data_IF_787124138870
#
_entry.id   IF_787124138870
#
_cell.length_a   1.000
_cell.length_b   1.000
_cell.length_c   1.000
_cell.angle_alpha   90.00
_cell.angle_beta   90.00
_cell.angle_gamma   90.00
#
_symmetry.space_group_name_H-M   'P 1'
#
loop_
_entity.id
_entity.type
_entity.pdbx_description
1 polymer ?
#
# COMPACT_ATOMS: atom_id res chain seq x y z
N UNK A 1 14.99 -0.99 25.14
CA UNK A 1 15.02 0.14 24.43
C UNK A 1 14.22 0.04 23.07
N UNK A 2 12.83 0.37 22.81
CA UNK A 2 12.26 0.19 21.44
C UNK A 2 12.66 0.98 20.97
N UNK A 3 12.83 1.00 19.33
CA UNK A 3 12.96 1.54 18.05
C UNK A 3 12.52 3.08 18.25
N UNK A 4 10.73 3.22 18.37
CA UNK A 4 10.40 4.37 18.83
C UNK A 4 10.84 4.97 19.48
N UNK A 5 11.26 4.48 20.92
CA UNK A 5 11.68 5.31 21.60
C UNK A 5 13.32 6.06 21.16
N UNK A 6 14.16 5.25 20.43
CA UNK A 6 15.05 5.21 19.77
C UNK A 6 14.69 6.93 18.64
N UNK A 7 13.81 6.64 18.18
CA UNK A 7 13.77 7.94 17.18
C UNK A 7 12.91 8.98 17.83
N UNK A 8 12.60 9.40 19.19
CA UNK A 8 11.97 10.26 19.96
C UNK A 8 10.67 10.23 19.64
N UNK A 9 10.01 9.55 18.68
CA UNK A 9 8.32 9.31 18.67
C UNK A 9 7.46 8.71 19.33
N UNK A 10 6.59 9.18 20.18
CA UNK A 10 5.67 9.24 21.09
C UNK A 10 4.93 8.27 20.06
N UNK A 11 4.32 6.94 20.79
CA UNK A 11 3.46 6.10 20.02
C UNK A 11 2.81 5.05 21.27
N UNK A 12 1.67 5.23 20.80
CA UNK A 12 1.06 3.87 21.63
C UNK A 12 0.39 3.01 20.54
N UNK A 13 0.58 1.76 20.99
CA UNK A 13 0.46 0.54 20.09
C UNK A 13 -0.53 -0.17 20.99
N UNK A 14 -1.81 -0.46 20.07
CA UNK A 14 -3.10 -0.76 20.19
C UNK A 14 -3.04 -2.15 19.40
N UNK A 15 -2.89 -3.73 20.04
CA UNK A 15 -3.09 -4.98 19.49
C UNK A 15 -4.24 -6.14 19.56
N UNK A 16 -4.71 -6.21 18.88
CA UNK A 16 -5.95 -7.09 18.64
C UNK A 16 -5.31 -8.52 17.94
N UNK A 17 -5.68 -9.28 18.47
CA UNK A 17 -5.50 -10.54 17.89
C UNK A 17 -6.60 -11.51 17.75
N UNK A 18 -7.10 -12.10 16.46
CA UNK A 18 -8.14 -12.71 16.81
C UNK A 18 -7.73 -14.48 15.76
N UNK A 19 -7.63 -15.14 17.22
CA UNK A 19 -7.34 -16.20 16.95
C UNK A 19 -7.96 -17.20 15.75
N UNK A 20 -9.54 -17.11 15.68
CA UNK A 20 -9.86 -17.85 14.82
C UNK A 20 -9.37 -17.85 13.54
N UNK A 21 -8.93 -16.63 13.12
CA UNK A 21 -8.38 -16.25 11.58
C UNK A 21 -6.89 -16.29 11.62
N UNK A 22 -6.39 -16.31 12.59
CA UNK A 22 -4.60 -16.18 13.02
C UNK A 22 -4.18 -14.77 12.38
N UNK A 23 -4.88 -13.75 12.71
CA UNK A 23 -4.53 -12.52 12.46
C UNK A 23 -4.36 -11.33 13.41
N UNK A 24 -3.28 -10.46 13.24
CA UNK A 24 -2.54 -9.50 14.02
C UNK A 24 -3.25 -8.17 13.72
N UNK A 25 -3.92 -7.74 14.01
CA UNK A 25 -3.77 -6.13 13.92
C UNK A 25 -3.33 -5.45 14.88
N UNK A 26 -2.40 -4.87 14.23
CA UNK A 26 -1.61 -3.73 15.19
C UNK A 26 -2.24 -2.01 14.80
N UNK A 27 -2.79 -1.44 15.49
CA UNK A 27 -3.11 -0.14 15.49
C UNK A 27 -1.69 0.83 16.00
N UNK A 28 -1.11 1.66 15.53
CA UNK A 28 -0.32 2.78 16.12
C UNK A 28 -1.35 4.23 15.80
N UNK A 29 -0.62 5.23 17.25
CA UNK A 29 -1.23 6.27 17.35
C UNK A 29 -0.96 7.11 17.84
N UNK A 30 -0.46 8.46 18.01
CA UNK A 30 0.28 9.45 18.12
C UNK A 30 0.30 10.59 17.22
N UNK A 31 1.18 11.86 18.03
CA UNK A 31 1.13 12.88 17.51
C UNK A 31 2.03 13.07 16.35
N UNK A 32 2.90 12.12 15.85
CA UNK A 32 3.37 12.22 14.89
C UNK A 32 3.69 10.80 13.85
N UNK A 33 2.58 10.66 13.40
CA UNK A 33 2.39 9.54 12.77
C UNK A 33 3.15 9.50 11.46
N UNK A 34 3.16 10.52 10.61
CA UNK A 34 3.54 10.74 9.60
C UNK A 34 4.95 9.98 9.26
N UNK A 35 5.66 10.01 10.80
CA UNK A 35 7.38 9.44 10.40
C UNK A 35 7.29 8.56 10.55
N UNK A 36 6.00 7.30 11.17
CA UNK A 36 5.62 6.05 10.62
C UNK A 36 5.09 5.90 9.36
N UNK A 37 4.17 6.59 8.71
CA UNK A 37 4.13 6.10 7.59
C UNK A 37 5.03 6.71 6.35
N UNK A 38 5.76 7.64 6.73
CA UNK A 38 6.73 7.41 5.33
C UNK A 38 6.06 8.19 4.65
N UNK A 39 7.48 7.53 2.64
CA UNK A 39 6.77 8.25 1.90
C UNK A 39 5.73 7.06 1.37
N UNK A 40 4.51 7.55 0.68
CA UNK A 40 3.62 6.82 0.44
C UNK A 40 3.57 5.67 0.88
N UNK A 41 3.73 5.34 2.60
CA UNK A 41 3.42 3.96 3.41
C UNK A 41 4.56 3.02 2.94
N UNK A 42 5.65 3.48 2.66
CA UNK A 42 6.71 2.61 2.42
C UNK A 42 7.28 2.26 4.10
N UNK A 43 7.46 3.42 5.21
CA UNK A 43 8.18 2.79 6.35
C UNK A 43 7.30 1.96 6.79
N UNK A 44 6.04 1.93 7.17
CA UNK A 44 4.59 1.47 7.41
C UNK A 44 4.84 -0.05 7.06
N UNK A 45 5.01 -0.01 5.99
CA UNK A 45 5.21 -1.38 5.05
C UNK A 45 6.68 -1.94 5.45
N UNK A 46 7.25 -1.35 5.72
CA UNK A 46 8.60 -2.16 6.32
C UNK A 46 8.55 -2.54 7.66
N UNK A 47 7.95 -1.99 8.43
CA UNK A 47 7.96 -2.19 9.86
C UNK A 47 6.52 -3.16 10.10
N UNK A 48 5.82 -3.45 9.11
CA UNK A 48 4.60 -4.46 9.05
C UNK A 48 5.24 -5.86 8.77
N UNK A 49 6.24 -5.97 7.69
CA UNK A 49 7.53 -6.96 7.32
C UNK A 49 8.03 -7.40 8.57
N UNK A 50 8.70 -6.62 9.29
CA UNK A 50 9.56 -6.59 10.24
C UNK A 50 8.63 -7.39 11.52
N UNK A 51 7.80 -6.96 11.52
CA UNK A 51 6.97 -7.23 12.73
C UNK A 51 6.49 -9.03 12.54
N UNK A 52 6.29 -8.94 11.32
CA UNK A 52 5.73 -10.47 11.00
C UNK A 52 6.55 -11.23 10.65
N UNK A 53 7.76 -11.11 10.64
CA UNK A 53 9.02 -11.90 10.18
C UNK A 53 9.09 -12.56 12.23
N UNK A 54 9.13 -11.23 13.04
CA UNK A 54 9.18 -11.91 14.31
C UNK A 54 7.89 -12.64 15.00
N UNK A 55 7.07 -12.28 14.57
CA UNK A 55 5.65 -12.64 15.42
C UNK A 55 5.81 -14.29 14.67
N UNK A 56 6.27 -14.46 13.41
CA UNK A 56 6.04 -15.76 12.77
C UNK A 56 7.60 -16.77 12.87
N UNK A 57 8.42 -16.35 13.72
CA UNK A 57 9.80 -16.67 13.64
C UNK A 57 9.36 -18.10 14.03
N UNK A 58 8.82 -18.88 15.23
CA UNK A 58 8.76 -19.85 16.09
C UNK A 58 7.47 -20.40 15.86
N UNK A 59 6.48 -19.93 15.24
CA UNK A 59 5.00 -20.19 15.17
C UNK A 59 4.89 -21.62 14.43
N UNK A 60 3.85 -22.41 14.70
CA UNK A 60 3.70 -23.90 13.89
C UNK A 60 2.44 -23.31 13.00
N UNK A 61 1.59 -22.43 13.17
CA UNK A 61 1.06 -21.61 11.97
C UNK A 61 0.89 -20.28 11.75
N UNK A 62 1.10 -19.93 10.70
CA UNK A 62 1.21 -18.77 10.01
C UNK A 62 0.19 -17.69 10.65
N UNK A 63 0.98 -16.41 11.32
CA UNK A 63 -0.30 -15.09 11.57
C UNK A 63 -0.16 -13.66 10.82
N UNK A 64 -1.04 -13.43 10.23
CA UNK A 64 -1.36 -12.68 9.19
C UNK A 64 -1.42 -11.26 10.50
N UNK A 65 -0.01 -10.29 10.26
CA UNK A 65 0.14 -9.21 10.67
C UNK A 65 -0.41 -8.06 9.82
N UNK A 66 -1.23 -7.24 10.38
CA UNK A 66 -1.83 -6.00 9.32
C UNK A 66 -1.38 -4.78 10.89
N UNK A 67 -0.49 -3.87 9.76
CA UNK A 67 0.26 -2.81 10.92
C UNK A 67 -0.91 -1.34 9.99
N UNK A 68 -1.76 -0.63 10.85
CA UNK A 68 -2.03 0.58 10.26
C UNK A 68 -1.66 1.35 11.06
N UNK A 69 -2.26 3.17 11.01
CA UNK A 69 -2.12 4.10 11.77
C UNK A 69 -2.92 5.30 11.23
N UNK A 70 -3.66 5.94 11.56
CA UNK A 70 -4.94 6.60 11.01
C UNK A 70 -5.37 6.34 10.49
N UNK A 71 -6.14 5.26 9.67
CA UNK A 71 -6.65 4.52 8.84
C UNK A 71 -5.96 4.97 7.78
N UNK A 72 -4.27 4.92 7.35
CA UNK A 72 -3.66 5.53 6.28
C UNK A 72 -3.93 4.56 5.53
N UNK A 73 -3.94 3.54 5.00
CA UNK A 73 -4.14 2.45 4.24
C UNK A 73 -5.25 2.63 3.23
N UNK A 74 -6.61 2.99 3.85
CA UNK A 74 -7.80 3.08 3.50
C UNK A 74 -7.79 4.74 2.80
N UNK A 75 -6.88 5.00 3.20
CA UNK A 75 -6.87 6.83 2.88
C UNK A 75 -5.68 7.09 1.41
N UNK A 76 -4.82 5.47 1.53
CA UNK A 76 -4.19 6.11 0.20
C UNK A 76 -4.83 5.18 -0.82
N UNK A 77 -5.47 4.03 -0.32
CA UNK A 77 -6.66 3.61 -1.65
C UNK A 77 -6.80 4.61 -1.83
N UNK A 78 -7.96 5.36 -1.84
CA UNK A 78 -8.38 6.95 -1.93
C UNK A 78 -7.78 7.46 -3.20
N UNK A 79 -6.59 7.78 -2.48
CA UNK A 79 -5.73 8.26 -3.25
C UNK A 79 -5.32 7.55 -4.55
N UNK A 80 -4.52 6.81 -4.67
CA UNK A 80 -4.81 5.95 -5.60
C UNK A 80 -6.03 5.91 -6.39
N UNK A 81 -6.97 5.90 -6.31
CA UNK A 81 -7.90 5.93 -7.17
C UNK A 81 -8.19 6.60 -7.95
N UNK A 82 -8.46 7.83 -7.03
CA UNK A 82 -8.55 9.17 -7.23
C UNK A 82 -7.36 9.33 -8.80
N UNK A 83 -6.28 8.97 -8.51
CA UNK A 83 -4.99 9.08 -9.60
C UNK A 83 -5.19 8.50 -10.48
N UNK A 84 -5.89 6.90 -10.42
CA UNK A 84 -5.92 6.25 -11.55
C UNK A 84 -6.62 6.94 -12.40
N UNK A 85 -8.05 7.31 -11.98
CA UNK A 85 -9.24 8.30 -12.84
C UNK A 85 -8.33 9.23 -13.33
N UNK A 86 -7.77 10.53 -12.67
CA UNK A 86 -7.10 11.55 -13.30
C UNK A 86 -5.84 11.11 -14.29
N UNK A 87 -4.99 9.90 -14.44
CA UNK A 87 -3.94 9.85 -15.28
C UNK A 87 -5.04 9.50 -16.59
N UNK A 88 -5.82 8.14 -16.14
CA UNK A 88 -6.56 8.05 -17.26
C UNK A 88 -7.53 8.77 -18.20
N UNK A 89 -8.15 10.01 -17.53
CA UNK A 89 -8.52 11.05 -17.97
C UNK A 89 -7.24 11.79 -19.13
N UNK A 90 -6.03 12.23 -18.30
CA UNK A 90 -4.54 12.60 -19.26
C UNK A 90 -4.24 11.79 -20.52
N UNK A 91 -4.43 10.51 -20.26
CA UNK A 91 -4.24 9.25 -21.38
C UNK A 91 -5.63 9.88 -22.43
N UNK A 92 -6.48 9.54 -22.21
CA UNK A 92 -7.85 9.87 -23.28
C UNK A 92 -7.57 10.74 -24.33
N UNK A 93 -7.02 12.19 -23.29
CA UNK A 93 -6.77 13.34 -23.84
C UNK A 93 -5.70 13.33 -24.67
N UNK A 94 -4.58 13.08 -24.31
CA UNK A 94 -3.44 12.79 -25.19
C UNK A 94 -2.89 11.52 -26.22
N UNK A 95 -3.54 10.96 -25.51
CA UNK A 95 -3.70 9.41 -26.60
C UNK A 95 -1.92 8.68 -26.37
N UNK A 96 -1.14 9.03 -25.14
CA UNK A 96 -0.16 8.46 -24.76
C UNK A 96 0.00 7.99 -23.17
N UNK A 97 0.53 7.02 -23.37
CA UNK A 97 0.85 5.81 -22.03
C UNK A 97 1.21 6.78 -21.44
N UNK A 98 1.00 6.56 -19.93
CA UNK A 98 1.46 7.12 -18.51
C UNK A 98 2.15 5.77 -17.64
N UNK A 99 3.29 6.18 -17.44
CA UNK A 99 3.72 5.37 -16.02
C UNK A 99 4.00 6.09 -14.72
N UNK A 100 3.03 5.13 -14.19
CA UNK A 100 2.99 5.93 -12.72
C UNK A 100 4.57 5.17 -11.63
N UNK A 101 4.54 5.49 -10.57
CA UNK A 101 5.80 5.49 -9.78
C UNK A 101 5.51 4.32 -9.46
N UNK A 102 6.51 3.52 -9.27
CA UNK A 102 6.76 2.22 -8.33
C UNK A 102 5.88 2.02 -7.05
N UNK A 103 5.20 0.92 -7.15
CA UNK A 103 4.25 1.20 -6.16
C UNK A 103 4.19 -0.39 -5.95
N UNK A 104 4.10 -0.66 -4.37
CA UNK A 104 3.72 -2.77 -3.49
C UNK A 104 2.81 -3.45 -4.71
N UNK A 105 2.57 -4.46 -4.39
CA UNK A 105 2.04 -4.99 -5.32
C UNK A 105 0.46 -4.59 -4.95
N UNK A 106 -0.07 -4.51 -3.79
CA UNK A 106 -1.41 -3.76 -2.67
C UNK A 106 -1.72 -2.78 -3.60
N UNK A 107 -0.92 -2.35 -3.49
CA UNK A 107 -1.40 -0.56 -4.21
C UNK A 107 -1.54 -0.44 -6.13
N UNK A 108 -0.49 -1.49 -7.10
CA UNK A 108 -0.81 -1.70 -8.26
C UNK A 108 -2.33 -2.63 -8.01
N UNK A 109 -2.51 -3.21 -7.60
CA UNK A 109 -4.24 -4.03 -7.54
C UNK A 109 -4.72 -2.79 -7.54
N UNK A 110 -5.01 -2.13 -6.87
CA UNK A 110 -5.77 -0.39 -6.35
C UNK A 110 -6.13 0.16 -7.51
N UNK A 111 -4.95 0.11 -8.34
CA UNK A 111 -5.27 1.12 -9.88
C UNK A 111 -5.68 0.21 -10.82
N UNK A 112 -5.39 -1.15 -10.99
CA UNK A 112 -5.53 -1.85 -12.03
C UNK A 112 -7.18 -2.00 -11.15
N UNK A 113 -7.85 -2.66 -10.78
CA UNK A 113 -9.37 -2.33 -9.90
C UNK A 113 -9.84 -1.23 -10.34
N UNK A 114 -9.60 0.09 -10.30
CA UNK A 114 -9.68 1.23 -10.52
C UNK A 114 -10.68 1.66 -11.90
N UNK A 115 -9.34 1.08 -12.95
CA UNK A 115 -9.31 0.96 -14.22
C UNK A 115 -10.64 -0.09 -14.96
N UNK A 116 -10.54 -1.11 -14.28
CA UNK A 116 -10.58 -2.29 -15.06
C UNK A 116 -11.85 -2.27 -15.87
N UNK A 117 -12.90 -1.60 -15.49
CA UNK A 117 -14.32 -1.21 -15.99
C UNK A 117 -13.97 -0.04 -17.34
N UNK A 118 -13.49 0.64 -17.41
CA UNK A 118 -12.82 1.81 -18.35
C UNK A 118 -13.25 1.28 -19.48
N UNK A 119 -13.75 2.40 -20.46
CA UNK A 119 -14.22 1.77 -21.48
C UNK A 119 -13.09 2.74 -22.87
N UNK A 120 -11.72 3.39 -22.09
CA UNK A 120 -11.09 3.56 -23.16
C UNK A 120 -9.61 2.75 -23.06
N UNK A 121 -9.23 2.99 -20.97
CA UNK A 121 -8.20 2.61 -20.89
C UNK A 121 -7.45 1.61 -20.80
N UNK A 122 -6.48 0.74 -20.57
CA UNK A 122 -6.20 -0.43 -19.96
C UNK A 122 -5.04 -0.51 -19.03
N UNK A 123 -5.24 -1.12 -18.15
CA UNK A 123 -3.65 -0.98 -17.33
C UNK A 123 -2.67 -2.29 -17.44
N UNK A 124 -1.29 -1.88 -17.64
CA UNK A 124 -0.43 -3.75 -17.00
C UNK A 124 0.99 -2.99 -16.23
N UNK A 125 1.10 -3.81 -15.38
CA UNK A 125 2.30 -3.90 -14.65
C UNK A 125 3.55 -4.07 -15.22
N UNK A 126 4.72 -3.02 -15.07
CA UNK A 126 5.98 -3.63 -15.65
C UNK A 126 7.29 -3.13 -14.92
N UNK A 127 8.14 -3.93 -15.02
CA UNK A 127 9.45 -3.83 -14.37
C UNK A 127 9.43 -5.25 -13.16
N UNK A 128 10.71 -4.56 -12.65
CA UNK A 128 10.95 -6.35 -11.38
C UNK A 128 10.84 -5.71 -9.96
N UNK A 129 10.23 -6.29 -9.11
CA UNK A 129 10.47 -5.71 -7.79
C UNK A 129 11.48 -5.30 -7.63
N UNK A 130 12.11 -4.07 -6.62
CA UNK A 130 11.24 -3.45 -5.75
C UNK A 130 10.41 -2.17 -7.01
N UNK A 131 10.68 -2.02 -8.25
CA UNK A 131 10.68 -0.81 -9.22
C UNK A 131 9.47 -1.24 -10.33
N UNK A 132 9.01 -2.04 -9.80
CA UNK A 132 7.30 -2.51 -10.58
C UNK A 132 6.44 -1.33 -10.49
N UNK A 133 5.78 -1.12 -11.46
CA UNK A 133 4.88 -0.06 -11.88
C UNK A 133 3.76 -0.41 -12.64
N UNK A 134 2.90 0.51 -12.74
CA UNK A 134 1.70 -0.01 -13.65
C UNK A 134 2.13 1.62 -14.75
N UNK A 135 1.13 1.04 -15.61
CA UNK A 135 1.64 1.64 -17.03
C UNK A 135 0.00 2.23 -17.42
N UNK A 136 -0.78 3.28 -17.44
CA UNK A 136 -2.19 3.27 -18.13
C UNK A 136 -2.22 4.07 -19.74
N UNK A 137 -2.42 2.84 -20.72
CA UNK A 137 -3.01 3.14 -21.99
C UNK A 137 -3.99 3.11 -22.56
N UNK A 138 -3.91 3.34 -24.08
CA UNK A 138 -5.48 3.73 -23.92
C UNK A 138 -5.33 2.05 -24.64
N UNK A 139 -6.68 1.23 -24.59
CA UNK A 139 -7.33 0.19 -25.11
C UNK A 139 -6.44 0.13 -26.57
N UNK A 140 -6.60 -1.12 -27.19
CA UNK A 140 -6.48 -1.02 -28.51
C UNK A 140 -7.49 -1.63 -29.28
N UNK A 141 -7.65 -1.05 -30.59
CA UNK A 141 -8.92 -0.91 -31.64
C UNK A 141 -9.02 -2.78 -31.95
N UNK A 142 -10.51 -3.46 -31.48
CA UNK A 142 -10.21 -4.14 -32.69
C UNK A 142 -10.79 -3.88 -33.98
#
# INVERSE_FOLDING_TARGET
MNYFAAMKVETVVSIQFHEEDNVMNIELSGPDMGILIGKRGQTLDALQYLISLFVNKEGESYIRVKLDTENYRERRKITLEKLAKKIAYTVKRTKKPVSLEPMNPYERRVIHSALQNDRYVCTRSEGEEPYRRVVIMLKKDR
#
